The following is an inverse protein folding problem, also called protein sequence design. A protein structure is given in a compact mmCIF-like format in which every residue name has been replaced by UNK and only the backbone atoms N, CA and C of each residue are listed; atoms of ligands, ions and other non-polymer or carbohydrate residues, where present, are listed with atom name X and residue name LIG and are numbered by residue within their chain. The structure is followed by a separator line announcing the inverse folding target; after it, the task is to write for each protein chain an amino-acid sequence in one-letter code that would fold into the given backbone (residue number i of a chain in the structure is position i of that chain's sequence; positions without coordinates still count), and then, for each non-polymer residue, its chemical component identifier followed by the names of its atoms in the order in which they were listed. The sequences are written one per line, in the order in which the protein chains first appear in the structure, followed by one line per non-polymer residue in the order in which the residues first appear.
data_IF_881719736790
#
_entry.id   IF_881719736790
#
_cell.length_a   1.000
_cell.length_b   1.000
_cell.length_c   1.000
_cell.angle_alpha   90.00
_cell.angle_beta   90.00
_cell.angle_gamma   90.00
#
_symmetry.space_group_name_H-M   'P 1'
#
loop_
_entity.id
_entity.type
_entity.pdbx_description
1 polymer ?
#
# COMPACT_ATOMS: atom_id res chain seq x y z
N UNK A 1 27.10 -16.32 0.92
CA UNK A 1 26.14 -16.44 2.02
C UNK A 1 27.18 -16.67 3.14
N UNK A 2 26.84 -15.95 4.05
CA UNK A 2 27.17 -16.94 6.02
C UNK A 2 26.12 -17.89 6.55
N UNK A 3 26.68 -19.20 5.69
CA UNK A 3 26.03 -20.04 6.71
C UNK A 3 25.37 -19.47 8.18
N UNK A 4 24.79 -19.19 8.78
CA UNK A 4 24.65 -18.97 10.20
C UNK A 4 23.96 -20.36 10.83
N UNK A 5 24.97 -20.51 11.70
CA UNK A 5 24.08 -21.67 12.60
C UNK A 5 22.75 -22.10 13.08
N UNK A 6 21.63 -22.83 12.88
CA UNK A 6 20.41 -22.83 13.56
C UNK A 6 19.88 -21.95 14.84
N UNK A 7 21.10 -22.18 15.18
CA UNK A 7 21.25 -21.17 17.04
C UNK A 7 21.27 -19.69 17.46
N UNK A 8 22.49 -19.74 16.31
CA UNK A 8 22.67 -17.83 15.91
C UNK A 8 21.78 -17.57 14.95
N UNK A 9 20.47 -17.93 14.07
CA UNK A 9 19.73 -17.40 13.57
C UNK A 9 18.36 -17.33 14.61
N UNK A 10 18.32 -18.10 15.53
CA UNK A 10 17.06 -18.27 16.27
C UNK A 10 17.31 -17.04 17.53
N UNK A 11 18.54 -16.87 17.97
CA UNK A 11 19.10 -15.09 18.84
C UNK A 11 18.74 -14.29 18.15
N UNK A 12 19.61 -14.12 17.15
CA UNK A 12 18.92 -13.05 15.94
C UNK A 12 17.49 -12.34 15.84
N UNK A 13 16.58 -13.59 15.33
CA UNK A 13 15.08 -13.72 15.17
C UNK A 13 14.49 -13.00 16.65
N UNK A 14 15.02 -13.57 17.71
CA UNK A 14 14.46 -12.80 18.70
C UNK A 14 15.21 -11.66 19.20
N UNK A 15 16.13 -11.24 19.14
CA UNK A 15 16.87 -9.81 19.40
C UNK A 15 16.01 -8.99 18.52
N UNK A 16 15.64 -9.29 17.52
CA UNK A 16 15.06 -8.08 16.42
C UNK A 16 13.12 -7.91 17.14
N UNK A 17 12.56 -8.88 17.53
CA UNK A 17 11.52 -9.03 18.49
C UNK A 17 11.46 -8.30 19.01
N UNK A 18 12.41 -8.37 20.41
CA UNK A 18 12.97 -7.49 21.64
C UNK A 18 12.88 -6.55 21.26
N UNK A 19 13.78 -5.78 20.45
CA UNK A 19 13.79 -4.27 19.66
C UNK A 19 12.57 -3.63 19.42
N UNK A 20 11.80 -4.79 18.35
CA UNK A 20 10.64 -4.23 17.49
C UNK A 20 9.75 -4.17 19.31
N UNK A 21 9.55 -4.78 19.60
CA UNK A 21 8.60 -4.84 21.11
C UNK A 21 8.80 -3.75 22.20
N UNK A 22 10.05 -3.12 22.18
CA UNK A 22 10.77 -2.26 22.84
C UNK A 22 10.27 -0.67 22.47
N UNK A 23 9.81 -0.98 20.75
CA UNK A 23 9.66 0.63 20.06
C UNK A 23 11.07 0.81 20.04
N UNK A 24 12.57 0.26 19.39
CA UNK A 24 13.05 0.70 19.41
C UNK A 24 13.58 0.88 17.76
N UNK A 25 12.93 -0.32 17.01
CA UNK A 25 12.87 -0.92 15.82
C UNK A 25 11.62 -0.95 15.10
N UNK A 26 10.75 0.28 14.23
CA UNK A 26 9.82 0.39 13.67
C UNK A 26 9.85 -1.10 13.12
N UNK A 27 8.55 -1.28 12.66
CA UNK A 27 7.96 -2.70 11.94
C UNK A 27 8.68 -2.90 10.56
N UNK A 28 8.80 -2.15 9.64
CA UNK A 28 9.25 -1.93 8.11
C UNK A 28 10.79 -2.36 8.52
N UNK A 29 11.39 -1.55 9.32
CA UNK A 29 13.11 -1.86 9.92
C UNK A 29 13.71 -3.54 10.40
N UNK A 30 12.18 -3.88 10.87
CA UNK A 30 12.66 -5.16 11.30
C UNK A 30 12.32 -5.98 10.72
N UNK A 31 11.30 -6.37 9.54
CA UNK A 31 11.60 -7.04 8.62
C UNK A 31 13.06 -7.03 7.36
N UNK A 32 12.92 -5.59 7.63
CA UNK A 32 14.43 -5.52 6.41
C UNK A 32 15.68 -5.82 7.48
N UNK A 33 15.84 -6.22 8.76
CA UNK A 33 16.66 -6.71 9.30
C UNK A 33 16.51 -8.55 9.42
N UNK A 34 15.01 -9.10 9.06
CA UNK A 34 14.74 -10.22 8.88
C UNK A 34 15.57 -10.77 7.71
N UNK A 35 15.51 -10.18 6.57
CA UNK A 35 15.47 -10.53 5.29
C UNK A 35 17.24 -10.30 5.56
N UNK A 36 17.52 -9.29 5.77
CA UNK A 36 19.05 -9.11 5.44
C UNK A 36 19.99 -10.10 6.52
N UNK A 37 19.45 -9.70 7.77
CA UNK A 37 20.63 -10.49 8.99
C UNK A 37 20.12 -11.67 9.02
N UNK A 38 19.38 -12.40 8.61
CA UNK A 38 18.63 -13.67 8.94
C UNK A 38 18.48 -14.62 7.76
N UNK A 39 18.13 -14.55 6.76
CA UNK A 39 18.11 -15.06 5.88
C UNK A 39 19.10 -14.45 4.88
N UNK A 40 19.14 -13.14 4.56
CA UNK A 40 20.64 -12.86 3.75
C UNK A 40 20.37 -12.98 2.49
N UNK A 41 18.64 -12.73 2.05
CA UNK A 41 18.40 -12.53 0.73
C UNK A 41 18.04 -11.45 0.17
N UNK A 42 18.71 -10.76 -1.33
CA UNK A 42 18.22 -9.98 -1.58
C UNK A 42 16.69 -9.35 -1.76
N UNK A 43 15.97 -8.48 -2.10
CA UNK A 43 14.88 -7.71 -1.72
C UNK A 43 13.90 -8.19 -3.14
N UNK A 44 14.46 -8.66 -4.26
CA UNK A 44 13.56 -9.54 -5.00
C UNK A 44 13.41 -10.86 -4.91
N UNK A 45 14.14 -11.62 -4.29
CA UNK A 45 14.21 -13.08 -4.12
C UNK A 45 13.15 -12.97 -2.62
N UNK A 46 13.11 -12.35 -1.50
CA UNK A 46 12.40 -12.17 -0.42
C UNK A 46 11.18 -11.90 -0.87
N UNK A 47 10.78 -10.95 -1.47
CA UNK A 47 9.40 -10.79 -2.42
C UNK A 47 8.35 -11.71 -2.48
N UNK A 48 9.59 -12.53 -3.29
CA UNK A 48 9.09 -13.77 -4.12
C UNK A 48 8.47 -14.46 -3.36
N UNK A 49 9.73 -14.75 -2.19
CA UNK A 49 9.31 -15.60 -0.76
C UNK A 49 8.00 -15.48 -0.58
N UNK A 50 7.56 -14.10 0.00
CA UNK A 50 6.56 -13.50 0.53
C UNK A 50 5.41 -13.32 -0.15
N UNK A 51 5.18 -13.83 -1.52
CA UNK A 51 4.34 -13.81 -2.43
C UNK A 51 3.93 -12.48 -2.57
N UNK A 52 4.40 -11.33 -2.42
CA UNK A 52 4.23 -9.98 -2.58
C UNK A 52 5.07 -8.99 -3.56
N UNK A 53 4.55 -8.03 -4.06
CA UNK A 53 5.64 -7.32 -5.40
C UNK A 53 6.87 -7.04 -4.31
N UNK A 54 7.62 -6.57 -4.76
CA UNK A 54 9.50 -6.24 -4.57
C UNK A 54 9.19 -4.86 -4.37
N UNK A 55 7.74 -3.85 -4.68
CA UNK A 55 7.84 -2.83 -4.93
C UNK A 55 7.07 -2.42 -3.32
N UNK A 56 5.57 -3.70 -2.92
CA UNK A 56 5.02 -3.70 -1.95
C UNK A 56 6.25 -4.04 -1.15
N UNK A 57 6.81 -4.60 -0.81
CA UNK A 57 8.04 -5.06 0.20
C UNK A 57 8.48 -3.91 0.23
N UNK A 58 9.55 -3.52 -0.67
CA UNK A 58 10.45 -2.01 -0.07
C UNK A 58 9.33 -0.37 0.50
N UNK A 59 8.23 -0.74 -0.18
CA UNK A 59 7.21 0.57 0.54
C UNK A 59 6.61 -0.16 2.04
N UNK A 60 6.76 -1.40 2.67
CA UNK A 60 7.19 -2.27 3.77
C UNK A 60 7.83 -1.98 4.75
N UNK A 61 9.01 -2.06 4.14
CA UNK A 61 10.34 -1.63 5.00
C UNK A 61 10.58 -0.75 4.58
N UNK A 62 10.68 0.30 4.21
CA UNK A 62 10.56 1.73 4.34
C UNK A 62 9.69 2.51 4.96
N UNK A 63 8.49 1.79 5.87
CA UNK A 63 7.58 2.06 6.59
C UNK A 63 6.42 2.93 6.07
N UNK A 64 6.64 3.53 4.45
CA UNK A 64 5.88 4.19 3.94
C UNK A 64 4.73 3.56 3.53
N UNK A 65 4.18 2.62 3.68
CA UNK A 65 3.23 2.35 3.25
C UNK A 65 1.96 1.58 4.41
N UNK A 66 0.98 1.77 4.74
CA UNK A 66 0.24 0.74 5.28
C UNK A 66 -0.24 -0.37 5.00
N UNK A 67 0.47 -1.65 5.20
CA UNK A 67 0.22 -2.58 4.83
C UNK A 67 -0.70 -3.45 5.67
N UNK A 68 -1.95 -4.40 5.08
CA UNK A 68 -2.55 -5.40 6.03
C UNK A 68 -1.88 -5.99 6.52
N UNK A 69 -2.92 -6.52 7.83
CA UNK A 69 -2.67 -7.04 8.62
C UNK A 69 -2.20 -8.48 8.17
N UNK A 70 -2.94 -9.17 7.36
CA UNK A 70 -2.46 -10.57 6.39
C UNK A 70 -1.24 -10.15 6.17
N UNK A 71 -0.78 -9.45 5.25
CA UNK A 71 0.02 -9.17 4.88
C UNK A 71 1.32 -9.12 5.74
N UNK A 72 1.59 -8.82 6.72
CA UNK A 72 2.32 -8.38 8.08
C UNK A 72 2.40 -10.12 8.42
N UNK A 73 1.51 -10.53 9.04
CA UNK A 73 1.51 -11.71 9.14
C UNK A 73 2.55 -13.32 8.28
N UNK A 74 1.58 -12.83 6.89
CA UNK A 74 2.32 -13.85 5.94
C UNK A 74 4.01 -13.74 6.34
N UNK A 75 4.22 -12.60 6.26
CA UNK A 75 6.14 -12.40 6.44
C UNK A 75 6.35 -12.95 7.85
N UNK A 76 6.21 -12.54 8.46
CA UNK A 76 6.11 -12.95 10.00
C UNK A 76 6.48 -14.42 10.47
N UNK A 77 5.24 -15.37 9.81
CA UNK A 77 5.29 -16.49 9.47
C UNK A 77 5.69 -17.29 9.30
N UNK A 78 7.03 -16.74 8.35
CA UNK A 78 8.30 -17.78 7.55
C UNK A 78 9.28 -17.80 8.36
N UNK A 79 9.35 -16.77 9.34
CA UNK A 79 10.13 -16.68 10.63
C UNK A 79 9.72 -17.47 12.22
N UNK A 80 8.51 -17.92 12.11
CA UNK A 80 8.34 -18.42 13.60
C UNK A 80 7.40 -17.21 14.48
N UNK A 81 7.26 -16.26 13.49
CA UNK A 81 6.96 -15.11 14.51
C UNK A 81 5.17 -14.86 13.64
N UNK A 82 4.51 -14.20 15.04
CA UNK A 82 3.40 -13.49 15.06
C UNK A 82 2.98 -12.01 15.49
N UNK A 83 2.38 -11.47 14.79
CA UNK A 83 1.62 -10.36 15.72
C UNK A 83 0.85 -10.58 16.57
N UNK A 84 1.05 -9.50 16.95
CA UNK A 84 0.21 -9.17 18.69
C UNK A 84 0.65 -8.32 19.63
N UNK A 85 -0.23 -7.76 20.83
CA UNK A 85 -0.06 -6.37 21.77
C UNK A 85 1.13 -6.78 22.25
N UNK A 86 2.11 -5.65 22.68
CA UNK A 86 2.88 -5.58 23.81
C UNK A 86 2.72 -4.55 24.62
N UNK A 87 2.62 -4.17 25.87
CA UNK A 87 2.88 -2.94 26.79
C UNK A 87 4.18 -2.64 26.53
N UNK A 88 3.77 -1.30 25.84
CA UNK A 88 4.45 0.03 26.36
C UNK A 88 5.29 0.11 27.60
N UNK A 89 6.57 0.05 27.72
CA UNK A 89 7.05 0.45 29.26
C UNK A 89 6.63 1.98 29.67
N UNK A 90 6.18 2.32 29.97
CA UNK A 90 6.20 3.70 30.76
C UNK A 90 7.97 4.80 30.52
N UNK A 91 8.06 4.68 29.47
CA UNK A 91 9.10 5.74 29.63
C UNK A 91 9.28 6.71 28.98
N UNK A 92 9.83 7.51 29.10
CA UNK A 92 10.32 9.48 28.47
C UNK A 92 10.39 9.30 27.31
N UNK A 93 9.52 10.93 26.94
CA UNK A 93 9.27 10.76 25.14
C UNK A 93 10.58 11.11 24.80
N UNK A 94 11.69 9.93 24.03
CA UNK A 94 12.49 10.39 23.47
C UNK A 94 12.82 8.87 22.12
N UNK A 95 11.24 8.99 21.66
CA UNK A 95 11.58 8.32 20.04
C UNK A 95 10.63 9.01 19.08
N UNK A 96 10.82 9.80 18.66
CA UNK A 96 9.84 10.69 17.70
C UNK A 96 11.24 10.18 16.55
N UNK A 97 11.25 9.14 15.82
CA UNK A 97 12.08 9.20 14.53
C UNK A 97 11.28 9.82 13.24
N UNK A 98 11.85 11.18 13.10
CA UNK A 98 11.24 11.94 12.22
C UNK A 98 11.16 11.09 11.17
N UNK A 99 10.39 10.91 10.24
CA UNK A 99 10.67 10.48 8.79
C UNK A 99 10.71 11.95 7.95
N UNK A 100 12.23 11.53 7.28
CA UNK A 100 12.74 12.67 6.61
C UNK A 100 11.66 12.74 5.18
N UNK A 101 11.42 13.31 4.93
CA UNK A 101 10.59 14.10 4.12
C UNK A 101 11.38 15.49 3.40
N UNK A 102 11.80 15.72 2.34
CA UNK A 102 11.77 16.74 1.60
C UNK A 102 12.92 16.82 0.71
N UNK A 103 12.80 16.52 -0.85
CA UNK A 103 12.12 16.93 -1.93
C UNK A 103 12.80 18.50 -2.10
N UNK A 104 14.06 18.40 -2.23
CA UNK A 104 14.59 19.31 -2.98
C UNK A 104 14.51 20.20 -4.58
N UNK A 105 13.53 21.01 -4.29
CA UNK A 105 13.02 21.92 -5.60
C UNK A 105 13.87 23.22 -5.10
N UNK A 106 14.83 23.62 -5.99
CA UNK A 106 15.49 25.12 -6.95
C UNK A 106 15.73 25.94 -6.13
N UNK A 107 16.93 26.10 -6.63
CA UNK A 107 17.34 27.78 -6.19
C UNK A 107 17.67 28.43 -7.27
N UNK A 108 16.98 29.57 -7.94
CA UNK A 108 17.44 30.40 -8.79
C UNK A 108 16.70 31.84 -8.66
N UNK A 109 17.77 32.78 -8.14
CA UNK A 109 17.44 34.01 -8.71
C UNK A 109 16.39 34.81 -8.35
N UNK A 110 16.71 36.32 -8.10
CA UNK A 110 15.95 37.65 -6.90
C UNK A 110 15.42 38.51 -8.06
N UNK A 111 14.24 38.95 -8.07
CA UNK A 111 13.86 39.86 -8.61
C UNK A 111 13.28 40.96 -8.13
N UNK A 112 12.79 42.33 -8.30
CA UNK A 112 12.50 43.08 -7.07
C UNK A 112 11.53 43.52 -7.05
N UNK A 113 10.76 44.32 -6.40
CA UNK A 113 10.10 45.26 -5.63
C UNK A 113 8.40 45.51 -6.55
N UNK A 114 7.67 46.32 -5.92
CA UNK A 114 6.62 47.30 -5.55
C UNK A 114 5.44 47.45 -4.76
N UNK A 115 5.24 48.29 -4.07
CA UNK A 115 4.74 48.12 -3.08
C UNK A 115 2.88 48.88 -3.36
N UNK A 116 1.87 48.19 -2.39
CA UNK A 116 0.83 48.74 -1.82
C UNK A 116 -0.28 49.57 -2.87
N UNK A 117 -1.67 49.51 -2.56
CA UNK A 117 -2.73 49.81 -1.33
C UNK A 117 -3.77 49.14 -1.24
N UNK A 118 -4.24 49.06 0.31
CA UNK A 118 -5.38 48.41 0.71
C UNK A 118 -7.11 48.86 0.17
N UNK A 119 -7.72 47.52 0.74
CA UNK A 119 -9.56 47.92 1.10
C UNK A 119 -10.46 47.11 0.55
N UNK A 120 -10.84 46.12 0.81
CA UNK A 120 -12.82 46.24 1.57
C UNK A 120 -13.21 45.11 1.83
N UNK A 121 -13.82 45.03 2.88
CA UNK A 121 -14.54 44.28 3.41
C UNK A 121 -16.00 43.66 3.19
N UNK A 122 -15.80 42.30 3.12
CA UNK A 122 -17.15 41.55 3.22
C UNK A 122 -18.41 41.70 2.37
N UNK A 123 -19.97 41.32 2.62
CA UNK A 123 -19.96 39.90 3.31
C UNK A 123 -20.92 38.70 2.54
N UNK A 124 -21.04 37.98 2.64
CA UNK A 124 -22.31 37.22 3.19
C UNK A 124 -23.17 36.87 1.77
N UNK A 125 -23.32 35.86 1.15
CA UNK A 125 -24.26 35.09 0.43
C UNK A 125 -24.79 33.90 0.23
N UNK A 126 -25.65 33.94 1.18
CA UNK A 126 -26.79 32.76 1.14
C UNK A 126 -27.97 32.17 0.31
N UNK A 127 -28.37 31.34 0.06
CA UNK A 127 -29.74 30.85 -0.28
C UNK A 127 -29.64 30.62 -1.74
N UNK A 128 -30.94 30.26 -2.13
CA UNK A 128 -31.72 29.43 -3.16
C UNK A 128 -31.53 29.17 -4.74
N UNK A 129 -31.71 27.57 -4.95
CA UNK A 129 -32.74 27.17 -5.75
C UNK A 129 -33.39 27.28 -6.92
N UNK A 130 -33.09 26.24 -7.64
CA UNK A 130 -34.29 26.10 -8.48
C UNK A 130 -34.08 26.75 -10.29
N UNK A 131 -34.03 26.38 -11.60
CA UNK A 131 -34.68 26.31 -12.15
C UNK A 131 -33.84 25.19 -13.69
N UNK A 132 -34.92 24.22 -13.97
CA UNK A 132 -34.69 22.96 -15.13
C UNK A 132 -35.09 24.20 -16.50
N UNK A 133 -35.26 23.49 -17.63
CA UNK A 133 -34.15 23.00 -18.47
C UNK A 133 -34.76 23.64 -20.03
N UNK A 134 -33.55 23.99 -20.76
CA UNK A 134 -33.82 24.18 -22.30
C UNK A 134 -32.88 23.75 -23.44
N UNK A 135 -33.28 22.07 -23.47
CA UNK A 135 -33.50 21.62 -24.94
C UNK A 135 -33.01 22.46 -26.14
N UNK A 136 -32.22 21.99 -26.92
CA UNK A 136 -31.19 21.99 -28.17
C UNK A 136 -30.55 21.59 -28.94
N UNK A 137 -31.11 20.79 -29.71
CA UNK A 137 -30.68 20.07 -31.25
C UNK A 137 -29.08 19.48 -31.43
N UNK A 138 -28.94 18.28 -31.48
CA UNK A 138 -28.48 17.24 -32.20
C UNK A 138 -29.63 16.43 -33.37
N UNK A 139 -28.68 16.69 -34.52
CA UNK A 139 -29.21 16.05 -35.39
C UNK A 139 -28.85 14.36 -35.64
N UNK A 140 -30.13 13.77 -35.62
CA UNK A 140 -30.47 11.91 -35.98
C UNK A 140 -29.64 11.70 -37.25
N UNK A 141 -29.21 9.96 -37.46
CA UNK A 141 -29.47 8.87 -37.94
C UNK A 141 -28.96 7.66 -37.61
N UNK A 142 -29.75 7.13 -37.01
CA UNK A 142 -30.58 5.83 -37.67
C UNK A 142 -29.34 4.67 -37.08
N UNK A 143 -29.90 3.50 -36.05
CA UNK A 143 -30.54 2.38 -36.72
C UNK A 143 -29.66 1.55 -37.66
N UNK A 144 -29.40 0.10 -37.11
CA UNK A 144 -30.58 -0.86 -36.76
C UNK A 144 -29.67 -2.01 -36.57
N UNK A 145 -31.09 -2.27 -35.46
CA UNK A 145 -30.86 -3.69 -34.16
C UNK A 145 -31.49 -4.71 -35.41
N UNK A 146 -30.95 -6.15 -35.37
CA UNK A 146 -32.32 -7.18 -35.39
C UNK A 146 -31.82 -8.45 -34.57
N UNK A 147 -32.44 -8.59 -33.12
CA UNK A 147 -33.12 -9.41 -32.56
C UNK A 147 -33.48 -10.45 -33.09
N UNK A 148 -33.55 -11.47 -32.60
CA UNK A 148 -34.71 -12.80 -32.49
C UNK A 148 -33.90 -14.16 -32.33
N UNK A 149 -34.32 -15.06 -31.62
CA UNK A 149 -35.11 -16.15 -31.11
C UNK A 149 -33.61 -17.30 -30.85
N UNK A 150 -34.07 -17.90 -29.43
CA UNK A 150 -33.63 -19.28 -29.40
C UNK A 150 -34.58 -19.96 -30.08
N UNK A 151 -33.99 -21.50 -29.87
CA UNK A 151 -35.21 -22.07 -29.81
C UNK A 151 -34.69 -23.62 -28.44
N UNK A 152 -34.94 -24.51 -28.33
CA UNK A 152 -34.83 -25.09 -26.71
C UNK A 152 -34.33 -26.42 -27.23
N UNK A 153 -33.48 -26.94 -26.75
CA UNK A 153 -33.01 -28.37 -26.79
C UNK A 153 -33.94 -29.70 -26.91
N UNK A 154 -33.79 -30.07 -28.33
CA UNK A 154 -33.64 -32.03 -27.45
C UNK A 154 -32.46 -33.01 -27.34
N UNK A 155 -32.11 -33.07 -26.41
CA UNK A 155 -31.99 -35.01 -25.84
C UNK A 155 -31.15 -35.80 -26.89
N UNK A 156 -29.98 -36.06 -26.50
CA UNK A 156 -29.08 -37.43 -26.24
C UNK A 156 -28.87 -38.62 -27.71
N UNK A 157 -27.69 -38.79 -27.63
CA UNK A 157 -27.24 -39.85 -28.22
C UNK A 157 -26.12 -40.68 -27.25
N UNK A 158 -25.92 -41.50 -26.34
CA UNK A 158 -25.04 -42.76 -26.19
C UNK A 158 -24.79 -43.57 -27.21
N UNK A 159 -23.53 -43.56 -27.84
CA UNK A 159 -23.38 -45.38 -28.15
C UNK A 159 -21.36 -45.14 -28.12
N UNK A 160 -21.44 -46.37 -27.34
CA UNK A 160 -20.84 -47.78 -27.71
C UNK A 160 -19.57 -47.91 -27.49
N UNK A 161 -19.06 -48.52 -26.99
CA UNK A 161 -18.26 -49.76 -26.37
C UNK A 161 -17.91 -50.66 -28.32
N UNK A 162 -16.84 -50.88 -27.90
CA UNK A 162 -16.22 -51.94 -28.71
C UNK A 162 -14.59 -52.30 -27.81
N UNK A 163 -15.00 -53.16 -26.69
CA UNK A 163 -15.17 -54.53 -26.99
C UNK A 163 -13.54 -55.06 -26.34
#
# INVERSE_FOLDING_TARGET
MKKLQPEERAQLVEEIVKRNAAGLDPIGTSIRRLRLEVTGLDQETFAAMCKISTKSLYELESGKSNPKLSTLEAVLRLFGIRMGMVMTAKDDPTATVAGNTVGQLKAGGPIAVVARPVASLSPLASSYVVAGPKRGKSPAAAKAKKDVSRPASPRARKNSQEK
#
